data_IF_620077286539
#
_entry.id   IF_620077286539
#
_cell.length_a   1.000
_cell.length_b   1.000
_cell.length_c   1.000
_cell.angle_alpha   90.00
_cell.angle_beta   90.00
_cell.angle_gamma   90.00
#
_symmetry.space_group_name_H-M   'P 1'
#
loop_
_entity.id
_entity.type
_entity.pdbx_description
1 polymer ?
#
# COMPACT_ATOMS: atom_id res chain seq x y z
N UNK A 1 -17.21 11.22 -3.70
CA UNK A 1 -16.30 12.35 -4.19
C UNK A 1 -15.30 11.80 -5.50
N UNK A 2 -15.03 13.00 -6.44
CA UNK A 2 -14.43 12.98 -7.60
C UNK A 2 -12.89 12.91 -7.33
N UNK A 3 -12.05 12.58 -7.98
CA UNK A 3 -11.17 13.06 -7.95
C UNK A 3 -10.07 14.78 -8.33
N UNK A 4 -11.09 14.99 -8.96
CA UNK A 4 -11.29 16.25 -9.30
C UNK A 4 -11.44 17.23 -8.36
N UNK A 5 -12.34 16.86 -7.66
CA UNK A 5 -12.76 17.62 -6.24
C UNK A 5 -11.61 17.24 -5.25
N UNK A 6 -11.06 16.23 -4.97
CA UNK A 6 -10.27 15.99 -4.07
C UNK A 6 -8.81 16.47 -4.67
N UNK A 7 -7.95 16.67 -5.80
CA UNK A 7 -7.18 17.73 -6.12
C UNK A 7 -7.45 19.22 -6.02
N UNK A 8 -8.63 19.97 -6.32
CA UNK A 8 -8.74 21.24 -5.92
C UNK A 8 -8.93 21.44 -4.20
N UNK A 9 -9.38 20.59 -3.62
CA UNK A 9 -9.30 20.73 -1.67
C UNK A 9 -7.85 20.82 -1.41
N UNK A 10 -6.74 19.59 -2.18
CA UNK A 10 -5.58 19.18 -1.56
C UNK A 10 -4.59 20.44 -2.02
N UNK A 11 -4.61 21.56 -3.42
CA UNK A 11 -4.28 22.41 -3.69
C UNK A 11 -4.19 23.84 -2.75
N UNK A 12 -5.50 23.77 -1.91
CA UNK A 12 -5.75 24.47 -1.34
C UNK A 12 -4.85 24.80 0.16
N UNK A 13 -5.21 23.71 0.88
CA UNK A 13 -4.20 22.93 1.91
C UNK A 13 -2.50 23.68 2.07
N UNK A 14 -2.11 24.18 3.06
CA UNK A 14 -0.55 24.09 3.39
C UNK A 14 -0.31 22.67 3.34
N UNK A 15 1.16 22.78 2.96
CA UNK A 15 2.00 22.17 2.70
C UNK A 15 2.07 20.59 4.14
N UNK A 16 1.60 21.28 4.98
CA UNK A 16 1.82 20.11 6.56
C UNK A 16 0.54 19.66 6.91
N UNK A 17 -0.72 20.11 6.29
CA UNK A 17 -2.29 19.66 6.43
C UNK A 17 -2.00 18.30 5.45
N UNK A 18 -1.48 18.62 4.02
CA UNK A 18 -1.17 17.82 3.01
C UNK A 18 -0.32 16.54 3.65
N UNK A 19 0.47 16.95 4.43
CA UNK A 19 1.41 15.74 4.57
C UNK A 19 0.69 15.00 5.80
N UNK A 20 -0.31 15.72 6.78
CA UNK A 20 -0.85 15.36 7.93
C UNK A 20 -1.93 14.06 7.37
N UNK A 21 -2.47 14.67 6.51
CA UNK A 21 -3.40 13.87 5.59
C UNK A 21 -2.54 12.53 4.94
N UNK A 22 -1.63 12.51 4.06
CA UNK A 22 -1.10 11.36 3.67
C UNK A 22 -0.47 10.70 4.96
N UNK A 23 -0.03 11.12 5.90
CA UNK A 23 0.13 10.71 7.08
C UNK A 23 -0.96 9.73 7.63
N UNK A 24 -2.13 10.40 8.13
CA UNK A 24 -3.15 9.64 8.64
C UNK A 24 -3.80 8.22 7.62
N UNK A 25 -3.44 8.73 6.20
CA UNK A 25 -3.97 7.61 5.41
C UNK A 25 -2.91 6.42 5.65
N UNK A 26 -1.97 6.80 6.25
CA UNK A 26 -1.15 5.48 5.67
C UNK A 26 -1.30 5.05 7.07
N UNK A 27 -1.56 5.26 8.29
CA UNK A 27 -1.92 4.62 9.33
C UNK A 27 -3.27 4.10 9.23
N UNK A 28 -4.41 4.55 8.27
CA UNK A 28 -5.51 4.02 8.08
C UNK A 28 -6.12 3.16 7.63
N UNK A 29 -4.93 2.67 6.04
CA UNK A 29 -5.27 1.70 5.13
C UNK A 29 -4.07 0.28 5.17
N UNK A 30 -3.86 -0.09 5.18
CA UNK A 30 -3.43 -1.34 5.07
C UNK A 30 -2.63 -1.47 3.43
N UNK A 31 -3.32 -1.28 2.50
CA UNK A 31 -3.10 -0.68 1.06
C UNK A 31 -2.63 0.65 0.59
N UNK A 32 -3.29 1.34 1.07
CA UNK A 32 -2.18 2.77 1.35
C UNK A 32 -0.69 2.77 1.87
N UNK A 33 -0.97 1.64 2.95
CA UNK A 33 0.52 1.57 3.65
C UNK A 33 1.45 0.98 2.57
N UNK A 34 0.91 -0.03 2.37
CA UNK A 34 1.53 -0.77 1.22
C UNK A 34 2.46 -0.06 0.29
N UNK A 35 1.51 0.55 -0.67
CA UNK A 35 1.60 1.36 -1.32
C UNK A 35 2.87 2.73 -1.36
N UNK A 36 2.77 2.71 -0.23
CA UNK A 36 3.60 4.03 0.14
C UNK A 36 4.54 3.77 0.65
N UNK A 37 5.03 2.62 1.24
CA UNK A 37 6.18 1.99 1.52
C UNK A 37 6.82 1.43 0.41
N UNK A 38 6.45 0.95 -0.24
CA UNK A 38 6.74 0.15 -1.96
C UNK A 38 7.13 1.53 -2.84
N UNK A 39 6.31 2.92 -2.37
CA UNK A 39 7.23 4.05 -2.94
C UNK A 39 8.63 4.82 -2.30
N UNK A 40 8.26 4.53 -1.05
CA UNK A 40 9.76 4.86 -0.45
C UNK A 40 10.59 4.28 -0.73
N UNK A 41 10.62 3.03 -0.71
CA UNK A 41 11.68 1.77 -0.49
C UNK A 41 10.73 0.76 -1.74
N UNK A 42 11.78 1.18 -3.06
CA UNK A 42 11.24 0.32 -3.93
C UNK A 42 12.25 -1.05 -4.20
N UNK A 43 11.46 -2.35 -3.02
CA UNK A 43 12.10 -3.41 -2.67
C UNK A 43 11.16 -4.55 -3.53
N UNK A 44 11.46 -4.47 -4.54
CA UNK A 44 10.49 -5.19 -5.97
C UNK A 44 10.97 -6.97 -5.75
N UNK A 45 12.17 -7.01 -4.56
CA UNK A 45 12.86 -8.68 -4.85
C UNK A 45 12.00 -9.21 -3.82
N UNK A 46 11.85 -7.95 -2.51
CA UNK A 46 11.40 -9.05 -1.42
C UNK A 46 9.74 -8.66 -1.17
N UNK A 47 8.78 -8.25 -2.81
CA UNK A 47 7.74 -8.29 -3.25
C UNK A 47 7.76 -9.25 -4.07
N UNK A 48 8.33 -9.50 -4.70
CA UNK A 48 8.32 -10.90 -5.74
C UNK A 48 8.30 -12.17 -4.80
N UNK A 49 9.46 -11.81 -3.90
CA UNK A 49 9.44 -13.64 -2.88
C UNK A 49 8.21 -13.70 -2.27
N UNK A 50 7.70 -12.76 -1.68
CA UNK A 50 6.35 -12.66 -0.79
C UNK A 50 4.99 -13.45 -1.85
N UNK A 51 4.88 -12.62 -2.98
CA UNK A 51 4.04 -13.17 -3.79
C UNK A 51 4.16 -14.59 -4.04
N UNK A 52 5.38 -15.29 -4.67
CA UNK A 52 5.56 -16.18 -5.21
C UNK A 52 5.65 -17.40 -3.81
N UNK A 53 5.41 -16.95 -2.76
CA UNK A 53 5.13 -17.98 -1.56
C UNK A 53 3.84 -17.71 -1.45
N UNK A 54 3.25 -16.87 -1.73
CA UNK A 54 1.39 -17.15 -1.61
C UNK A 54 1.13 -17.76 -2.67
N UNK A 55 1.67 -17.39 -3.66
CA UNK A 55 1.02 -17.94 -4.93
C UNK A 55 1.11 -19.85 -5.18
N UNK A 56 2.84 -20.22 -4.64
CA UNK A 56 2.91 -21.25 -4.25
C UNK A 56 1.88 -22.05 -2.93
N UNK A 57 1.60 -21.55 -1.76
CA UNK A 57 0.52 -21.81 -1.34
C UNK A 57 -0.51 -21.92 -1.71
N UNK A 58 -1.24 -21.15 -2.41
CA UNK A 58 -2.65 -21.47 -2.81
C UNK A 58 -2.66 -22.66 -3.92
N UNK A 59 -1.55 -22.93 -4.54
CA UNK A 59 -1.65 -24.22 -5.65
C UNK A 59 -0.76 -25.27 -5.19
N UNK A 60 -0.28 -25.11 -4.16
CA UNK A 60 0.41 -26.35 -3.52
C UNK A 60 0.13 -25.89 -1.77
N UNK A 61 -0.77 -26.22 -1.10
CA UNK A 61 -1.32 -26.10 0.36
C UNK A 61 -0.31 -27.31 0.61
N UNK A 62 0.52 -27.14 1.91
CA UNK A 62 1.39 -28.41 2.02
C UNK A 62 0.02 -29.26 3.47
N UNK A 63 -0.47 -29.61 2.26
CA UNK A 63 -2.29 -30.83 3.06
C UNK A 63 -1.16 -31.77 2.83
N UNK A 64 -0.06 -32.55 3.84
CA UNK A 64 0.83 -33.75 3.86
C UNK A 64 1.01 -33.94 5.12
N UNK A 65 0.04 -33.92 5.86
CA UNK A 65 0.08 -34.40 7.74
C UNK A 65 -0.64 -35.08 7.99
N UNK A 66 -0.37 -36.31 7.86
CA UNK A 66 -1.23 -37.72 8.21
C UNK A 66 -2.53 -37.49 8.63
#
# INVERSE_FOLDING_TARGET
MTKLKLKKHLAVLPKEDVMNLVLSLYDASTEAKMYLEMYLTPDYSAALEKYKKIIRNEFFPCSGLF
#
